data_IF_246392995062
#
_entry.id   IF_246392995062
#
_cell.length_a   1.000
_cell.length_b   1.000
_cell.length_c   1.000
_cell.angle_alpha   90.00
_cell.angle_beta   90.00
_cell.angle_gamma   90.00
#
_symmetry.space_group_name_H-M   'P 1'
#
loop_
_entity.id
_entity.type
_entity.pdbx_description
1 polymer ?
#
# COMPACT_ATOMS: atom_id res chain seq x y z
N UNK A 1 28.76 8.76 -18.18
CA UNK A 1 28.20 8.23 -17.40
C UNK A 1 27.32 9.11 -17.13
N UNK A 2 25.53 9.04 -17.09
CA UNK A 2 24.36 9.56 -16.88
C UNK A 2 24.21 9.98 -15.31
N UNK A 3 24.56 10.96 -14.87
CA UNK A 3 24.24 11.06 -13.44
C UNK A 3 22.72 11.38 -13.01
N UNK A 4 21.93 10.10 -13.05
CA UNK A 4 20.39 10.94 -12.81
C UNK A 4 20.29 11.36 -11.23
N UNK A 5 20.07 12.67 -11.34
CA UNK A 5 19.16 13.58 -9.99
C UNK A 5 18.20 12.62 -9.55
N UNK A 6 18.04 11.61 -8.42
CA UNK A 6 16.64 11.07 -8.90
C UNK A 6 16.29 11.93 -7.53
N UNK A 7 15.43 13.42 -7.65
CA UNK A 7 14.83 13.65 -6.30
C UNK A 7 13.59 12.52 -6.32
N UNK A 8 14.24 11.72 -4.94
CA UNK A 8 13.06 10.99 -4.42
C UNK A 8 12.56 11.68 -3.55
N UNK A 9 11.01 12.44 -3.51
CA UNK A 9 10.77 12.84 -2.26
C UNK A 9 11.04 11.86 -1.14
N UNK A 10 11.19 12.93 0.22
CA UNK A 10 11.49 11.93 1.37
C UNK A 10 10.26 11.66 1.68
N UNK A 11 9.55 10.38 2.33
CA UNK A 11 8.47 9.58 2.36
C UNK A 11 7.45 9.42 1.52
N UNK A 12 7.97 8.75 0.08
CA UNK A 12 7.09 8.12 -1.06
C UNK A 12 7.41 6.71 -0.51
N UNK A 13 6.76 5.81 -0.38
CA UNK A 13 6.64 4.63 -0.08
C UNK A 13 7.49 3.54 -1.30
N UNK A 14 8.11 2.48 -0.94
CA UNK A 14 9.02 1.85 -2.16
C UNK A 14 7.85 1.24 -3.32
N UNK A 15 8.07 2.24 -4.17
CA UNK A 15 7.51 1.95 -5.52
C UNK A 15 8.17 1.48 -6.84
N UNK A 16 8.10 0.20 -6.87
CA UNK A 16 9.42 0.06 -8.21
C UNK A 16 8.64 -0.49 -9.62
N UNK A 17 9.09 0.52 -10.65
CA UNK A 17 8.14 1.02 -11.63
C UNK A 17 7.18 0.86 -11.92
N UNK A 18 6.09 1.33 -11.10
CA UNK A 18 4.51 1.48 -11.26
C UNK A 18 3.96 0.57 -10.74
N UNK A 19 4.71 -0.69 -9.92
CA UNK A 19 4.45 -1.40 -8.98
C UNK A 19 4.43 -1.10 -7.58
N UNK A 20 3.18 -0.94 -6.52
CA UNK A 20 3.62 -0.35 -5.55
C UNK A 20 3.89 -1.24 -4.41
N UNK A 21 4.49 -0.73 -3.42
CA UNK A 21 5.08 -1.72 -1.80
C UNK A 21 3.98 -2.77 -2.03
N UNK A 22 2.61 -2.27 -1.31
CA UNK A 22 1.30 -3.19 -0.53
C UNK A 22 1.17 -4.39 -1.24
N UNK A 23 1.54 -4.10 -2.96
CA UNK A 23 0.73 -5.18 -4.14
C UNK A 23 1.94 -6.37 -4.46
N UNK A 24 3.39 -5.59 -4.27
CA UNK A 24 4.73 -6.32 -4.18
C UNK A 24 4.40 -7.31 -2.91
N UNK A 25 4.31 -6.68 -1.75
CA UNK A 25 4.34 -7.67 -1.06
C UNK A 25 3.20 -9.07 -1.26
N UNK A 26 2.20 -9.24 -1.87
CA UNK A 26 0.86 -10.08 -2.01
C UNK A 26 1.39 -10.69 -3.05
N UNK A 27 2.61 -10.10 -3.95
CA UNK A 27 2.86 -10.55 -5.01
C UNK A 27 4.00 -11.41 -4.69
N UNK A 28 4.99 -11.02 -3.58
CA UNK A 28 6.14 -11.85 -3.10
C UNK A 28 5.34 -12.80 -2.15
N UNK A 29 4.57 -12.52 -1.49
CA UNK A 29 3.63 -13.71 -0.43
C UNK A 29 3.25 -14.96 -1.09
N UNK A 30 2.82 -14.57 -2.53
CA UNK A 30 1.89 -15.70 -3.60
C UNK A 30 3.10 -16.37 -3.88
N UNK A 31 3.92 -15.76 -4.64
CA UNK A 31 5.19 -16.71 -5.04
C UNK A 31 5.52 -17.97 -3.82
N UNK A 32 6.05 -17.00 -2.79
CA UNK A 32 6.04 -17.79 -1.65
C UNK A 32 4.99 -19.04 -1.48
N UNK A 33 3.96 -19.02 -1.56
CA UNK A 33 2.63 -20.01 -1.29
C UNK A 33 3.20 -20.83 -2.02
N UNK A 34 3.49 -20.25 -3.50
CA UNK A 34 3.76 -21.39 -4.95
C UNK A 34 4.82 -22.24 -4.56
N UNK A 35 5.54 -21.96 -3.82
CA UNK A 35 6.95 -22.82 -3.60
C UNK A 35 6.83 -23.88 -2.97
N UNK A 36 5.89 -23.14 -1.46
CA UNK A 36 5.58 -24.43 -0.75
C UNK A 36 4.49 -24.96 -1.02
N UNK A 37 3.63 -24.89 -2.16
CA UNK A 37 2.69 -25.51 -2.73
C UNK A 37 3.16 -26.70 -3.87
N UNK A 38 3.98 -26.43 -3.88
CA UNK A 38 4.63 -27.44 -4.92
C UNK A 38 5.24 -28.60 -4.45
N UNK A 39 6.28 -27.76 -3.64
CA UNK A 39 6.93 -28.67 -2.27
C UNK A 39 6.14 -29.75 -1.92
N UNK A 40 5.05 -29.53 -1.11
CA UNK A 40 4.11 -30.12 -0.83
C UNK A 40 3.42 -31.12 -1.44
N UNK A 41 3.03 -31.05 -2.64
CA UNK A 41 2.27 -31.83 -3.94
C UNK A 41 3.32 -32.99 -4.42
N UNK A 42 4.65 -32.37 -4.51
CA UNK A 42 5.99 -33.42 -4.77
C UNK A 42 5.56 -34.30 -3.56
N UNK A 43 6.07 -33.79 -2.39
CA UNK A 43 5.84 -34.89 -1.06
C UNK A 43 5.17 -35.85 -0.82
N UNK A 44 3.80 -35.57 -1.14
CA UNK A 44 2.36 -35.80 -1.61
C UNK A 44 2.62 -37.19 -2.73
N UNK A 45 3.43 -37.22 -3.50
CA UNK A 45 3.38 -38.43 -4.77
C UNK A 45 2.95 -38.36 -5.34
N UNK A 46 2.42 -36.50 -6.37
CA UNK A 46 2.25 -36.41 -7.39
C UNK A 46 2.87 -36.44 -8.37
N UNK A 47 2.57 -36.66 -9.53
CA UNK A 47 2.70 -36.41 -10.53
C UNK A 47 3.81 -34.97 -11.11
N UNK A 48 5.03 -35.27 -11.86
CA UNK A 48 5.90 -34.70 -12.03
C UNK A 48 5.03 -33.08 -12.92
N UNK A 49 3.96 -33.77 -13.94
CA UNK A 49 3.42 -33.23 -14.72
C UNK A 49 2.31 -32.33 -14.16
N UNK A 50 1.80 -32.86 -13.05
CA UNK A 50 0.67 -32.01 -12.43
C UNK A 50 1.38 -31.28 -11.02
N UNK A 51 1.98 -31.17 -10.51
CA UNK A 51 2.71 -30.01 -9.56
C UNK A 51 3.16 -29.34 -10.32
N UNK A 52 3.91 -29.55 -11.70
CA UNK A 52 4.72 -27.99 -12.52
C UNK A 52 3.65 -27.14 -13.46
N UNK A 53 2.47 -28.41 -13.88
CA UNK A 53 1.16 -27.49 -14.42
C UNK A 53 0.50 -26.61 -13.23
N UNK A 54 0.50 -26.74 -11.79
CA UNK A 54 -0.34 -26.79 -10.95
C UNK A 54 0.42 -25.07 -10.53
N UNK A 55 2.01 -25.32 -10.42
CA UNK A 55 2.72 -24.15 -10.44
C UNK A 55 2.85 -23.40 -11.35
N UNK A 56 2.94 -23.62 -12.35
CA UNK A 56 2.68 -22.65 -13.79
C UNK A 56 1.47 -21.66 -13.54
N UNK A 57 0.29 -22.58 -13.74
CA UNK A 57 -1.33 -21.73 -13.10
C UNK A 57 -1.00 -21.06 -12.20
N UNK A 58 -0.93 -21.52 -10.97
CA UNK A 58 -1.22 -20.55 -9.74
C UNK A 58 0.18 -19.16 -9.87
N UNK A 59 1.58 -19.70 -10.14
CA UNK A 59 2.72 -18.34 -10.78
C UNK A 59 2.20 -17.55 -11.59
N UNK A 60 1.39 -17.62 -12.60
CA UNK A 60 0.84 -16.48 -13.67
C UNK A 60 -0.60 -16.60 -13.06
N UNK A 61 -1.20 -17.03 -12.42
CA UNK A 61 -2.27 -16.30 -11.88
C UNK A 61 -2.34 -15.36 -10.56
N UNK A 62 -1.42 -15.62 -9.98
CA UNK A 62 -0.58 -14.80 -8.45
C UNK A 62 -0.14 -13.80 -9.27
N UNK A 63 0.65 -13.59 -10.42
CA UNK A 63 1.25 -12.21 -11.60
C UNK A 63 0.25 -11.11 -11.81
N UNK A 64 -0.95 -11.93 -12.03
CA UNK A 64 -2.02 -11.57 -13.07
C UNK A 64 -2.70 -10.62 -12.61
N UNK A 65 -3.35 -11.54 -10.78
CA UNK A 65 -3.88 -11.15 -9.72
C UNK A 65 -3.15 -9.35 -9.95
N UNK A 66 -2.12 -9.80 -9.17
CA UNK A 66 -1.15 -8.53 -8.78
C UNK A 66 -1.21 -7.44 -9.41
N UNK A 67 -1.37 -7.61 -11.16
CA UNK A 67 -1.17 -6.47 -12.16
C UNK A 67 -2.57 -5.95 -11.89
N UNK A 68 -3.59 -7.42 -12.14
CA UNK A 68 -5.23 -6.31 -11.58
C UNK A 68 -5.36 -5.71 -10.31
N UNK A 69 -4.94 -6.08 -9.63
CA UNK A 69 -5.57 -5.44 -8.20
C UNK A 69 -4.24 -3.93 -8.30
N UNK A 70 -2.97 -4.13 -9.10
CA UNK A 70 -2.25 -2.61 -8.51
C UNK A 70 -3.46 -1.60 -9.91
N UNK A 71 -3.51 -2.19 -11.15
CA UNK A 71 -4.34 -1.10 -12.11
C UNK A 71 -5.89 -0.69 -11.18
N UNK A 72 -6.55 -1.52 -11.03
CA UNK A 72 -7.90 -1.41 -10.41
C UNK A 72 -8.10 -0.47 -9.28
N UNK A 73 -7.20 -0.50 -8.17
CA UNK A 73 -6.95 -0.28 -6.63
C UNK A 73 -6.31 0.84 -6.48
N UNK A 74 -5.03 1.21 -7.58
CA UNK A 74 -4.34 2.85 -7.89
C UNK A 74 -3.32 2.03 -6.41
N UNK A 75 -2.76 3.82 -6.51
CA UNK A 75 -2.21 4.03 -4.84
C UNK A 75 -2.41 3.53 -3.51
N UNK A 76 -3.98 3.99 -3.42
CA UNK A 76 -4.45 3.69 -1.86
C UNK A 76 -5.36 3.10 -1.47
N UNK A 77 -5.73 2.25 -2.88
CA UNK A 77 -6.76 1.33 -2.73
C UNK A 77 -6.69 0.30 -1.71
N UNK A 78 -5.65 -0.41 -1.75
CA UNK A 78 -5.56 -1.55 -0.22
C UNK A 78 -5.46 -0.37 1.07
N UNK A 79 -4.86 0.45 0.86
CA UNK A 79 -4.84 1.30 2.40
C UNK A 79 -6.37 2.14 2.86
N UNK A 80 -7.07 2.11 1.75
CA UNK A 80 -8.14 2.59 1.92
C UNK A 80 -8.91 1.64 2.87
N UNK A 81 -9.40 0.25 1.41
CA UNK A 81 -10.07 -1.14 2.65
C UNK A 81 -9.51 -1.44 4.10
N UNK A 82 -8.42 -1.21 3.92
CA UNK A 82 -7.48 -1.52 5.97
C UNK A 82 -8.19 -0.24 6.33
N UNK A 83 -8.19 0.80 6.14
CA UNK A 83 -8.72 1.86 6.72
C UNK A 83 -9.86 2.10 7.09
N UNK A 84 -10.85 1.45 6.49
CA UNK A 84 -12.62 1.09 6.82
C UNK A 84 -12.91 -0.24 7.59
N UNK A 85 -11.80 -1.12 7.31
CA UNK A 85 -11.68 -1.87 8.35
C UNK A 85 -11.58 -2.04 9.87
N UNK A 86 -10.60 -0.92 9.77
CA UNK A 86 -10.32 -0.01 11.34
C UNK A 86 -10.96 0.87 11.62
N UNK A 87 -12.53 1.51 10.98
CA UNK A 87 -13.16 2.41 11.48
C UNK A 87 -13.71 2.38 13.16
N UNK A 88 -13.67 2.90 14.20
CA UNK A 88 -13.90 3.16 15.13
C UNK A 88 -15.79 2.84 14.96
N UNK A 89 -15.94 2.35 15.71
CA UNK A 89 -17.72 2.14 16.19
C UNK A 89 -18.27 3.37 16.36
N UNK A 90 -17.29 4.13 17.25
CA UNK A 90 -17.85 5.45 18.18
C UNK A 90 -16.89 6.44 17.67
N UNK A 91 -16.77 7.46 17.13
CA UNK A 91 -15.76 8.84 17.56
C UNK A 91 -16.83 9.07 19.32
N UNK A 92 -16.23 8.72 19.97
CA UNK A 92 -16.95 9.42 21.27
C UNK A 92 -15.59 10.87 21.57
N UNK A 93 -16.12 12.10 21.31
CA UNK A 93 -15.78 13.29 21.39
C UNK A 93 -16.50 13.53 22.83
N UNK A 94 -15.77 14.14 24.01
CA UNK A 94 -15.67 14.04 25.04
C UNK A 94 -15.74 15.52 25.54
N UNK A 95 -15.02 16.41 24.35
CA UNK A 95 -15.05 17.90 24.42
C UNK A 95 -16.32 18.75 22.78
N UNK A 96 -16.36 19.36 23.22
CA UNK A 96 -17.76 20.20 21.90
C UNK A 96 -16.90 20.28 20.66
N UNK A 97 -17.28 19.95 19.83
CA UNK A 97 -16.96 20.35 18.25
C UNK A 97 -16.79 21.53 18.23
N UNK A 98 -17.37 22.50 18.49
CA UNK A 98 -17.27 23.90 18.61
C UNK A 98 -16.17 24.31 19.39
N UNK A 99 -15.71 23.84 20.33
CA UNK A 99 -14.88 24.09 21.27
C UNK A 99 -12.88 23.50 20.48
N UNK A 100 -13.64 22.55 19.78
CA UNK A 100 -12.51 21.86 18.42
C UNK A 100 -11.69 23.12 17.57
N UNK A 101 -13.22 23.42 17.11
CA UNK A 101 -12.98 24.38 16.20
C UNK A 101 -12.52 25.45 16.59
N UNK A 102 -12.81 26.59 17.77
CA UNK A 102 -12.13 27.48 18.43
C UNK A 102 -10.90 27.31 18.50
N UNK A 103 -10.21 26.03 19.65
CA UNK A 103 -9.08 26.00 20.13
C UNK A 103 -7.92 25.98 18.14
N UNK A 104 -8.64 25.74 17.29
CA UNK A 104 -7.70 25.54 16.08
C UNK A 104 -7.77 26.79 15.13
N UNK A 105 -9.28 28.25 15.39
CA UNK A 105 -8.93 29.39 14.99
C UNK A 105 -7.93 30.00 16.05
N UNK A 106 -7.84 29.91 17.09
CA UNK A 106 -7.41 30.68 18.10
C UNK A 106 -5.74 30.62 17.74
N UNK A 107 -5.67 29.50 17.73
CA UNK A 107 -3.93 28.50 16.81
C UNK A 107 -3.37 29.49 15.55
N UNK A 108 -4.62 29.88 14.68
CA UNK A 108 -4.30 30.67 13.67
C UNK A 108 -4.04 31.67 13.81
N UNK A 109 -5.14 32.65 14.75
CA UNK A 109 -4.91 34.12 14.60
C UNK A 109 -3.67 34.31 15.59
N UNK A 110 -2.57 33.60 15.93
CA UNK A 110 -1.47 33.75 16.31
C UNK A 110 -0.06 33.85 15.59
N UNK A 111 -0.24 33.56 14.33
CA UNK A 111 0.69 34.12 13.41
C UNK A 111 0.15 35.07 12.87
N UNK A 112 1.37 36.28 13.41
CA UNK A 112 1.58 37.54 12.53
C UNK A 112 1.61 37.07 11.14
N UNK A 113 0.72 38.18 10.61
CA UNK A 113 0.21 38.51 9.19
C UNK A 113 1.57 39.21 9.14
N UNK A 114 2.79 38.37 8.14
CA UNK A 114 4.11 38.94 7.81
C UNK A 114 4.13 40.29 6.44
N UNK A 115 3.21 41.48 7.13
CA UNK A 115 3.76 42.63 6.21
C UNK A 115 4.81 43.18 6.75
N UNK A 116 5.57 43.47 5.37
CA UNK A 116 6.82 44.01 5.30
C UNK A 116 8.38 43.30 6.13
N UNK A 117 8.09 42.54 4.39
CA UNK A 117 9.58 42.60 3.96
C UNK A 117 10.11 43.88 2.97
N UNK A 118 10.93 44.34 2.99
CA UNK A 118 11.42 45.83 2.61
C UNK A 118 10.83 45.87 0.80
N UNK A 119 10.61 46.95 0.66
CA UNK A 119 11.73 48.43 0.18
C UNK A 119 12.90 48.07 -0.48
#
# INVERSE_FOLDING_TARGET
>A
MAEYEIHKGVGRGPEFKGLRGPYLFLFAGGLLFDVLLIVVCRLAGMSTAAYLTLGLAVGAGATALTFRLNAVYGEHGLMKRVARCRRPRRIASRRSVVTMLHINNDTYGKYPENRHAGE
#
